data_IF_973235279219
#
_entry.id   IF_973235279219
#
_cell.length_a   1.000
_cell.length_b   1.000
_cell.length_c   1.000
_cell.angle_alpha   90.00
_cell.angle_beta   90.00
_cell.angle_gamma   90.00
#
_symmetry.space_group_name_H-M   'P 1'
#
loop_
_entity.id
_entity.type
_entity.pdbx_description
1 polymer ?
#
# COMPACT_ATOMS: atom_id res chain seq x y z
N UNK A 1 -10.58 12.73 -2.30
CA UNK A 1 -11.01 11.53 -1.80
C UNK A 1 -9.94 10.23 -2.15
N UNK A 2 -10.84 9.67 -3.12
CA UNK A 2 -10.16 8.54 -3.83
C UNK A 2 -8.44 8.93 -4.68
N UNK A 3 -8.75 9.75 -5.20
CA UNK A 3 -7.02 10.15 -5.88
C UNK A 3 -6.05 10.48 -4.36
N UNK A 4 -6.22 11.38 -3.54
CA UNK A 4 -5.38 11.72 -2.38
C UNK A 4 -5.56 10.26 -1.25
N UNK A 5 -5.74 9.06 -1.29
CA UNK A 5 -5.85 7.85 -1.18
C UNK A 5 -4.57 7.15 -1.63
N UNK A 6 -5.29 6.91 -2.85
CA UNK A 6 -4.37 6.57 -4.33
C UNK A 6 -2.77 6.74 -3.95
N UNK A 7 -2.65 8.31 -3.51
CA UNK A 7 -1.13 9.05 -3.37
C UNK A 7 -0.43 8.59 -1.96
N UNK A 8 -1.43 8.36 -1.32
CA UNK A 8 -0.96 8.21 -0.11
C UNK A 8 -0.87 7.04 0.49
N UNK A 9 -1.49 5.70 -0.23
CA UNK A 9 -1.06 4.48 -1.10
C UNK A 9 0.23 3.85 -1.36
N UNK A 10 0.59 4.80 -2.85
CA UNK A 10 1.81 5.09 -3.26
C UNK A 10 2.85 5.38 -2.44
N UNK A 11 2.42 6.22 -1.77
CA UNK A 11 3.88 6.97 -0.75
C UNK A 11 3.88 6.03 0.36
N UNK A 12 3.06 5.21 0.79
CA UNK A 12 3.28 4.84 2.15
C UNK A 12 2.87 3.46 2.06
N UNK A 13 2.42 2.71 1.38
CA UNK A 13 1.89 1.06 1.33
C UNK A 13 2.38 0.69 0.06
N UNK A 14 2.97 1.40 -1.46
CA UNK A 14 3.65 0.47 -2.32
C UNK A 14 4.66 0.09 -2.47
N UNK A 15 6.22 -0.48 -2.69
CA UNK A 15 7.22 -0.76 -3.08
C UNK A 15 6.95 -1.56 -4.67
N UNK A 16 8.24 -1.17 -5.34
CA UNK A 16 8.55 -1.90 -6.86
C UNK A 16 10.20 -1.65 -7.11
N UNK A 17 10.74 -2.73 -7.44
CA UNK A 17 11.66 -3.35 -7.64
C UNK A 17 12.15 -4.02 -9.19
N UNK A 18 13.05 -3.47 -10.08
CA UNK A 18 12.95 -4.28 -11.42
C UNK A 18 12.97 -5.64 -11.36
N UNK A 19 13.51 -6.30 -10.19
CA UNK A 19 13.86 -7.89 -9.65
C UNK A 19 12.88 -8.11 -8.74
N UNK A 20 12.14 -9.45 -9.07
CA UNK A 20 11.62 -9.74 -7.93
C UNK A 20 12.28 -10.32 -6.62
N UNK A 21 12.54 -9.06 -5.75
CA UNK A 21 12.93 -8.95 -4.56
C UNK A 21 12.00 -9.67 -3.35
N UNK A 22 10.89 -9.40 -3.37
CA UNK A 22 9.81 -9.09 -2.32
C UNK A 22 9.37 -10.94 -2.25
N UNK A 23 9.98 -11.76 -1.20
CA UNK A 23 9.24 -12.98 -1.23
C UNK A 23 7.89 -12.93 -0.33
N UNK A 24 6.73 -13.90 -1.02
CA UNK A 24 5.27 -13.79 -0.33
C UNK A 24 5.27 -14.52 0.46
N UNK A 25 4.28 -15.05 0.84
CA UNK A 25 3.94 -16.33 2.47
C UNK A 25 3.68 -17.24 1.26
N UNK A 26 3.43 -17.53 -0.34
CA UNK A 26 2.86 -18.40 -1.03
C UNK A 26 3.98 -18.97 -1.12
N UNK A 27 5.66 -18.76 -1.00
CA UNK A 27 7.40 -18.34 -1.30
C UNK A 27 7.39 -18.14 -2.27
N UNK A 28 5.99 -17.88 -3.75
CA UNK A 28 6.45 -16.88 -4.81
C UNK A 28 7.22 -15.36 -3.88
N UNK A 29 8.27 -15.08 -5.33
CA UNK A 29 8.84 -13.64 -5.68
C UNK A 29 8.08 -12.96 -6.56
N UNK A 30 8.55 -11.34 -5.90
CA UNK A 30 7.39 -10.63 -6.80
C UNK A 30 8.15 -9.53 -6.93
N UNK A 31 7.94 -8.38 -8.36
CA UNK A 31 8.41 -7.38 -8.10
C UNK A 31 7.35 -6.29 -7.31
N UNK A 32 6.37 -6.63 -6.85
CA UNK A 32 5.58 -5.50 -6.38
C UNK A 32 5.77 -5.72 -4.86
N UNK A 33 5.29 -5.27 -3.63
CA UNK A 33 4.64 -5.18 -2.72
C UNK A 33 4.36 -4.45 -2.12
N UNK A 34 3.01 -4.90 -1.51
CA UNK A 34 1.91 -3.94 -0.76
C UNK A 34 1.68 -4.08 0.57
N UNK A 35 1.56 -3.38 1.33
CA UNK A 35 1.47 -3.25 2.53
C UNK A 35 0.60 -1.71 2.81
N UNK A 36 -0.82 -1.82 3.13
CA UNK A 36 -1.30 -0.78 3.45
C UNK A 36 -1.78 -0.53 4.93
N UNK A 37 -1.08 -1.49 5.94
CA UNK A 37 -0.86 -1.16 7.50
C UNK A 37 -0.40 0.35 7.74
N UNK A 38 0.67 0.96 7.29
CA UNK A 38 0.93 2.43 7.47
C UNK A 38 0.25 3.02 7.04
N UNK A 39 -1.03 3.00 5.64
CA UNK A 39 -1.90 4.13 5.46
C UNK A 39 -2.48 4.14 6.61
N UNK A 40 -3.46 2.83 7.03
CA UNK A 40 -4.75 2.58 8.07
C UNK A 40 -4.34 3.38 9.47
N UNK A 41 -2.96 3.02 9.49
CA UNK A 41 -2.37 3.74 10.89
C UNK A 41 -2.42 5.20 10.67
N UNK A 42 -2.33 5.60 9.40
CA UNK A 42 -2.29 7.18 9.78
C UNK A 42 -3.42 8.16 9.49
N UNK A 43 -3.45 8.93 10.85
CA UNK A 43 -5.31 9.66 11.09
C UNK A 43 -5.88 9.89 9.59
N UNK A 44 -4.75 10.25 8.46
CA UNK A 44 -5.48 10.84 7.11
C UNK A 44 -5.81 9.76 6.75
N UNK A 45 -5.16 8.85 6.65
CA UNK A 45 -5.45 8.00 5.81
C UNK A 45 -6.36 6.84 6.46
N UNK A 46 -6.40 6.47 7.68
CA UNK A 46 -7.89 5.97 8.25
C UNK A 46 -9.18 7.18 7.82
N UNK A 47 -9.19 8.73 8.09
CA UNK A 47 -10.44 9.15 7.10
C UNK A 47 -10.77 8.99 5.81
N UNK A 48 -9.67 8.87 5.17
CA UNK A 48 -10.28 8.59 3.64
C UNK A 48 -10.50 7.22 3.24
N UNK A 49 -10.21 6.08 4.21
CA UNK A 49 -10.22 5.07 3.98
C UNK A 49 -12.22 4.55 4.37
N UNK A 50 -11.94 5.65 5.38
CA UNK A 50 -14.05 5.37 6.51
C UNK A 50 -14.91 5.88 5.20
N UNK A 51 -14.32 6.70 4.58
CA UNK A 51 -15.46 7.39 3.54
C UNK A 51 -15.42 7.04 2.51
N UNK A 52 -14.76 5.80 1.87
CA UNK A 52 -15.27 4.64 1.04
C UNK A 52 -16.53 3.79 1.11
N UNK A 53 -17.26 4.24 2.09
CA UNK A 53 -18.76 3.21 2.41
C UNK A 53 -19.81 3.68 1.50
#
# INVERSE_FOLDING_TARGET
>A
MKKELIDLLCKKAFKYHDEPVFKLVSGRMSKYYINCRPVTLDPRGLFLVGHLM
#
